data_IF_408089620710
#
_entry.id   IF_408089620710
#
_cell.length_a   1.000
_cell.length_b   1.000
_cell.length_c   1.000
_cell.angle_alpha   90.00
_cell.angle_beta   90.00
_cell.angle_gamma   90.00
#
_symmetry.space_group_name_H-M   'P 1'
#
loop_
_entity.id
_entity.type
_entity.pdbx_description
1 polymer ?
#
# COMPACT_ATOMS: atom_id res chain seq x y z
N UNK A 1 28.42 1.20 -36.77
CA UNK A 1 28.52 1.30 -35.38
C UNK A 1 27.99 2.10 -34.44
N UNK A 2 26.63 2.26 -33.99
CA UNK A 2 25.83 2.62 -33.18
C UNK A 2 25.16 2.38 -32.04
N UNK A 3 25.86 1.65 -30.76
CA UNK A 3 25.31 1.24 -29.89
C UNK A 3 24.11 2.03 -28.66
N UNK A 4 22.74 1.83 -28.98
CA UNK A 4 21.81 1.99 -28.53
C UNK A 4 21.94 1.66 -27.44
N UNK A 5 22.27 2.01 -26.11
CA UNK A 5 22.51 1.36 -24.98
C UNK A 5 21.05 1.51 -24.21
N UNK A 6 20.23 0.66 -24.09
CA UNK A 6 19.10 0.79 -23.30
C UNK A 6 19.31 0.43 -21.90
N UNK A 7 19.52 1.72 -21.55
CA UNK A 7 19.92 1.72 -20.02
C UNK A 7 18.04 1.80 -19.78
N UNK A 8 18.32 0.47 -18.61
CA UNK A 8 16.68 0.28 -18.05
C UNK A 8 16.43 0.80 -17.12
N UNK A 9 15.42 1.74 -17.02
CA UNK A 9 15.00 2.65 -15.86
C UNK A 9 15.05 2.05 -14.91
N UNK A 10 16.04 2.10 -14.02
CA UNK A 10 16.58 1.60 -13.03
C UNK A 10 16.34 2.90 -11.60
N UNK A 11 15.40 2.67 -11.14
CA UNK A 11 14.85 3.44 -9.60
C UNK A 11 15.32 3.22 -8.45
N UNK A 12 15.29 4.35 -7.54
CA UNK A 12 14.95 4.03 -6.22
C UNK A 12 14.38 4.09 -5.16
N UNK A 13 14.16 3.10 -4.47
CA UNK A 13 12.68 3.33 -3.54
C UNK A 13 12.96 2.58 -2.16
N UNK A 14 12.55 3.65 -0.86
CA UNK A 14 12.21 3.13 0.44
C UNK A 14 11.18 2.40 1.12
N UNK A 15 11.76 1.65 2.18
CA UNK A 15 10.28 0.99 2.83
C UNK A 15 10.61 1.07 4.05
N UNK A 16 9.22 1.43 4.96
CA UNK A 16 9.67 1.01 6.30
C UNK A 16 9.24 -0.54 6.41
N UNK A 17 9.62 -1.25 7.26
CA UNK A 17 9.53 -2.95 7.85
C UNK A 17 9.16 -2.34 8.95
N UNK A 18 7.59 -2.49 9.57
CA UNK A 18 7.31 -2.72 11.15
C UNK A 18 7.20 -4.41 11.65
N UNK A 19 7.26 -4.21 12.71
CA UNK A 19 6.67 -4.97 13.82
C UNK A 19 5.22 -4.70 14.31
N UNK A 20 4.18 -5.29 14.10
CA UNK A 20 3.06 -4.76 14.52
C UNK A 20 1.97 -5.98 15.27
N UNK A 21 1.41 -5.61 15.97
CA UNK A 21 0.79 -6.56 17.47
C UNK A 21 -0.61 -5.77 16.71
N UNK A 22 -1.34 -7.15 15.95
CA UNK A 22 -2.68 -7.38 15.91
C UNK A 22 -3.89 -7.15 16.49
N UNK A 23 -3.61 -8.16 17.26
CA UNK A 23 -4.78 -8.55 18.18
C UNK A 23 -6.08 -9.15 18.03
N UNK A 24 -7.46 -8.97 18.10
CA UNK A 24 -8.67 -9.52 17.13
C UNK A 24 -8.33 -8.53 16.08
N UNK A 25 -8.31 -9.62 14.90
CA UNK A 25 -8.09 -8.98 13.34
C UNK A 25 -10.29 -9.72 12.69
N UNK A 26 -10.21 -8.71 11.99
CA UNK A 26 -11.40 -8.79 10.97
C UNK A 26 -10.91 -8.71 9.87
N UNK A 27 -11.34 -9.98 8.64
CA UNK A 27 -11.58 -9.36 7.37
C UNK A 27 -12.48 -8.65 7.35
N UNK A 28 -12.45 -7.90 6.66
CA UNK A 28 -13.15 -6.51 5.51
C UNK A 28 -13.34 -7.62 4.16
N UNK A 29 -14.30 -8.05 3.27
CA UNK A 29 -14.56 -8.86 2.53
C UNK A 29 -14.93 -7.62 1.58
N UNK A 30 -14.63 -6.32 1.44
CA UNK A 30 -14.02 -5.29 0.30
C UNK A 30 -13.39 -6.12 0.05
N UNK A 31 -13.39 -6.04 -1.96
CA UNK A 31 -12.20 -6.15 -2.59
C UNK A 31 -11.22 -5.14 -2.18
N UNK A 32 -9.98 -5.59 -2.30
CA UNK A 32 -8.41 -4.13 -2.99
C UNK A 32 -8.56 -3.83 -4.26
N UNK A 33 -9.31 -4.45 -5.42
CA UNK A 33 -9.52 -4.33 -6.29
C UNK A 33 -9.28 -3.29 -7.07
N UNK A 34 -10.28 -2.23 -6.30
CA UNK A 34 -9.35 -0.82 -6.52
C UNK A 34 -8.15 -0.55 -6.22
N UNK A 35 -7.09 -1.22 -6.40
CA UNK A 35 -6.19 -0.79 -6.31
C UNK A 35 -6.22 0.72 -6.81
N UNK A 36 -5.85 1.71 -5.53
CA UNK A 36 -5.85 3.28 -5.93
C UNK A 36 -4.90 3.15 -7.46
N UNK A 37 -5.24 3.97 -8.21
CA UNK A 37 -4.92 3.85 -9.49
C UNK A 37 -3.65 4.63 -9.85
N UNK A 38 -2.38 3.44 -10.03
CA UNK A 38 -1.23 4.11 -9.94
C UNK A 38 -1.00 5.55 -10.07
N UNK A 39 -2.27 6.50 -11.32
CA UNK A 39 -2.55 7.95 -11.66
C UNK A 39 -2.98 8.66 -10.31
N UNK A 40 -3.60 8.02 -9.12
CA UNK A 40 -4.02 8.56 -7.89
C UNK A 40 -2.58 8.57 -7.03
N UNK A 41 -2.24 7.56 -6.57
CA UNK A 41 -0.94 7.12 -5.94
C UNK A 41 0.05 8.13 -6.06
N UNK A 42 0.42 8.50 -7.77
CA UNK A 42 1.60 9.39 -7.93
C UNK A 42 0.80 10.38 -8.90
N UNK A 43 1.16 11.79 -8.22
CA UNK A 43 1.10 12.63 -9.36
C UNK A 43 2.25 13.66 -9.48
N UNK A 44 2.42 14.12 -10.29
CA UNK A 44 3.90 14.40 -11.07
C UNK A 44 5.01 14.59 -10.75
N UNK A 45 4.96 12.45 -10.90
CA UNK A 45 5.66 11.98 -10.41
C UNK A 45 6.46 11.66 -8.66
N UNK A 46 5.31 12.31 -7.85
CA UNK A 46 5.40 12.24 -6.73
C UNK A 46 4.25 11.42 -5.77
N UNK A 47 4.81 10.25 -4.76
CA UNK A 47 3.72 9.47 -3.75
C UNK A 47 2.59 11.03 -3.29
N UNK A 48 1.80 10.57 -3.49
CA UNK A 48 0.17 10.92 -2.84
C UNK A 48 -0.07 10.08 -1.67
N UNK A 49 0.12 10.22 -0.51
CA UNK A 49 0.15 9.57 0.59
C UNK A 49 -1.72 9.73 0.96
N UNK A 50 -2.23 10.84 0.70
CA UNK A 50 -3.94 10.90 0.70
C UNK A 50 -4.59 9.69 -0.70
N UNK A 51 -3.91 9.82 -1.34
CA UNK A 51 -4.41 8.36 -2.04
C UNK A 51 -4.60 7.18 -1.61
N UNK A 52 -3.77 7.00 -0.76
CA UNK A 52 -4.13 5.50 0.40
C UNK A 52 -5.38 6.22 0.91
N UNK A 53 -6.38 5.39 0.81
CA UNK A 53 -7.75 5.19 1.35
C UNK A 53 -7.61 5.82 2.28
N UNK A 54 -8.45 7.17 2.98
CA UNK A 54 -8.21 7.83 4.48
C UNK A 54 -8.73 6.59 5.26
N UNK A 55 -7.28 6.68 5.82
CA UNK A 55 -7.80 5.84 7.49
C UNK A 55 -8.72 6.37 8.05
N UNK A 56 -9.83 5.11 8.55
CA UNK A 56 -10.64 5.40 9.31
C UNK A 56 -10.51 6.18 10.34
N UNK A 57 -11.38 7.37 10.81
CA UNK A 57 -11.17 7.71 11.82
C UNK A 57 -11.88 7.28 12.91
N UNK A 58 -11.15 7.14 14.30
CA UNK A 58 -11.21 5.91 15.14
C UNK A 58 -12.97 6.67 15.54
N UNK A 59 -13.70 5.47 15.70
CA UNK A 59 -15.62 5.82 15.90
C UNK A 59 -16.14 6.39 14.60
N UNK A 60 -15.58 6.67 13.01
CA UNK A 60 -16.14 6.44 12.26
C UNK A 60 -16.06 4.80 11.08
N UNK A 61 -17.08 3.67 11.21
CA UNK A 61 -17.12 3.02 10.62
C UNK A 61 -17.84 2.68 9.73
N UNK A 62 -17.85 3.90 8.53
CA UNK A 62 -18.42 4.27 7.75
C UNK A 62 -17.34 3.58 6.30
N UNK A 63 -16.23 3.13 6.66
CA UNK A 63 -15.35 3.31 5.41
C UNK A 63 -15.14 1.13 5.12
N UNK A 64 -15.54 0.82 6.69
CA UNK A 64 -15.44 -0.49 6.50
C UNK A 64 -16.79 -1.04 5.98
N UNK A 65 -17.00 -2.35 5.88
CA UNK A 65 -18.29 -3.51 6.09
C UNK A 65 -18.98 -2.83 7.72
N UNK A 66 -20.50 -2.66 7.57
CA UNK A 66 -21.16 -2.30 8.76
C UNK A 66 -21.21 -4.12 9.33
N UNK A 67 -20.86 -4.58 8.89
CA UNK A 67 -20.71 -6.28 9.62
C UNK A 67 -19.33 -6.52 9.96
N UNK A 68 -19.07 -5.54 10.60
CA UNK A 68 -16.97 -6.07 11.15
C UNK A 68 -17.77 -5.71 12.29
N UNK A 69 -17.44 -6.67 13.61
CA UNK A 69 -17.03 -6.34 14.65
C UNK A 69 -16.62 -5.12 15.62
N UNK A 70 -17.54 -4.20 16.61
CA UNK A 70 -16.97 -3.53 17.06
C UNK A 70 -15.85 -3.75 17.81
N UNK A 71 -14.83 -4.84 18.22
CA UNK A 71 -14.19 -4.75 19.20
C UNK A 71 -12.85 -5.34 18.63
N UNK A 72 -12.67 -5.08 17.46
CA UNK A 72 -11.56 -5.72 16.53
C UNK A 72 -10.16 -4.28 16.65
N UNK A 73 -8.72 -4.96 16.98
CA UNK A 73 -7.76 -4.48 16.87
C UNK A 73 -7.12 -4.05 15.69
N UNK A 74 -7.05 -4.50 14.61
CA UNK A 74 -7.22 -4.74 13.57
C UNK A 74 -7.90 -5.21 12.38
N UNK A 75 -8.16 -4.40 10.85
CA UNK A 75 -8.46 -5.17 9.79
C UNK A 75 -7.99 -4.98 8.91
N UNK A 76 -8.25 -6.36 7.91
CA UNK A 76 -7.21 -6.57 6.80
C UNK A 76 -8.38 -6.54 5.52
N UNK A 77 -7.95 -6.21 4.14
CA UNK A 77 -9.16 -6.22 2.99
C UNK A 77 -7.62 -7.67 2.35
N UNK A 78 -8.50 -8.43 1.70
CA UNK A 78 -7.47 -9.12 0.29
C UNK A 78 -7.77 -8.89 -1.26
N UNK A 79 -6.91 -8.75 -1.52
CA UNK A 79 -6.96 -8.64 -3.46
C UNK A 79 -7.88 -9.58 -3.88
N UNK A 80 -8.32 -9.37 -4.67
CA UNK A 80 -9.16 -10.65 -5.36
C UNK A 80 -8.29 -11.19 -6.54
N UNK A 81 -8.09 -12.80 -6.58
CA UNK A 81 -7.57 -13.22 -7.41
C UNK A 81 -5.96 -13.46 -6.76
N UNK A 82 -5.53 -12.64 -5.56
CA UNK A 82 -4.23 -12.95 -4.86
C UNK A 82 -4.73 -12.76 -3.41
N UNK A 83 -4.71 -13.53 -2.50
CA UNK A 83 -5.17 -13.79 -1.22
C UNK A 83 -4.07 -13.55 -0.54
N UNK A 84 -2.88 -13.49 -0.94
CA UNK A 84 -1.35 -13.60 -0.15
C UNK A 84 -1.22 -11.87 0.00
N UNK A 85 -1.90 -11.17 -0.64
CA UNK A 85 -1.41 -9.54 -1.08
C UNK A 85 -2.60 -9.17 -0.03
N UNK A 86 -2.63 -9.04 1.06
CA UNK A 86 -3.47 -8.32 2.21
C UNK A 86 -2.99 -6.56 2.52
N UNK A 87 -3.75 -5.57 2.70
CA UNK A 87 -3.85 -4.33 2.65
C UNK A 87 -4.36 -4.89 4.49
N UNK A 88 -3.69 -4.16 5.78
CA UNK A 88 -3.47 -3.73 6.86
C UNK A 88 -4.19 -2.85 7.44
N UNK A 89 -5.06 -2.18 8.26
CA UNK A 89 -5.28 -0.95 8.67
C UNK A 89 -5.33 -1.36 10.31
N UNK A 90 -4.58 -0.81 10.89
CA UNK A 90 -4.11 -0.67 11.96
C UNK A 90 -4.81 0.58 12.98
N UNK A 91 -5.63 0.69 13.93
CA UNK A 91 -6.05 2.29 14.06
C UNK A 91 -5.09 2.78 15.28
N UNK A 92 -4.61 1.81 16.57
CA UNK A 92 -3.75 2.23 17.30
C UNK A 92 -2.29 2.36 16.90
N UNK A 93 -1.73 3.28 17.01
CA UNK A 93 -0.66 3.50 16.12
C UNK A 93 0.42 3.04 17.16
N UNK A 94 0.24 2.92 18.57
CA UNK A 94 1.23 2.52 19.66
C UNK A 94 1.74 0.55 19.38
N UNK A 95 1.06 0.40 18.46
CA UNK A 95 0.86 -0.92 18.38
C UNK A 95 1.89 -1.81 16.67
N UNK A 96 2.69 -0.40 16.29
CA UNK A 96 3.19 0.10 15.47
C UNK A 96 4.46 0.28 15.83
N UNK A 97 5.70 -0.63 15.71
CA UNK A 97 6.98 -0.14 15.93
C UNK A 97 7.77 -0.16 14.42
N UNK A 98 8.04 0.52 14.11
CA UNK A 98 9.58 1.01 12.86
C UNK A 98 10.54 -0.51 13.20
N UNK A 99 10.85 -1.11 12.66
CA UNK A 99 11.97 -1.63 12.89
C UNK A 99 13.23 -1.50 12.02
N UNK A 100 13.14 -1.55 10.71
CA UNK A 100 14.13 -1.38 9.36
C UNK A 100 13.40 -0.36 8.92
N UNK A 101 14.48 0.35 8.10
CA UNK A 101 14.56 1.16 6.44
C UNK A 101 15.23 0.42 5.37
N UNK A 102 14.42 0.11 4.42
CA UNK A 102 15.47 -0.33 3.63
C UNK A 102 15.05 0.21 2.69
N UNK A 103 16.56 0.86 2.09
CA UNK A 103 16.88 1.58 0.85
C UNK A 103 16.83 0.44 -0.44
N UNK A 104 16.42 0.41 -1.68
CA UNK A 104 16.08 -0.69 -2.50
C UNK A 104 16.53 0.12 -4.11
N UNK A 105 16.82 -0.79 -4.98
CA UNK A 105 16.99 -0.32 -6.50
C UNK A 105 16.18 -1.47 -7.14
N UNK A 106 15.00 -1.13 -8.09
CA UNK A 106 14.51 -1.76 -9.00
C UNK A 106 14.17 -1.37 -10.65
N UNK A 107 14.18 -2.25 -11.56
CA UNK A 107 13.78 -2.27 -12.50
C UNK A 107 12.57 -1.98 -13.31
N UNK A 108 12.44 -0.75 -13.85
CA UNK A 108 10.93 -0.56 -14.09
C UNK A 108 10.90 -1.08 -15.88
N UNK A 109 9.80 -1.63 -16.05
CA UNK A 109 9.98 -1.87 -17.54
C UNK A 109 9.51 -0.93 -18.56
N UNK A 110 9.77 -1.43 -19.99
CA UNK A 110 9.29 0.18 -20.68
C UNK A 110 8.00 -0.12 -20.90
N UNK A 111 7.15 1.36 -20.62
CA UNK A 111 6.00 1.16 -21.35
C UNK A 111 5.62 0.96 -19.90
N UNK A 112 5.74 0.78 -18.42
CA UNK A 112 4.61 0.92 -17.06
C UNK A 112 4.67 2.56 -16.88
N UNK A 113 3.74 2.36 -16.23
CA UNK A 113 3.15 3.47 -15.51
C UNK A 113 3.78 4.29 -14.61
N UNK A 114 4.91 3.63 -14.05
CA UNK A 114 5.68 4.14 -13.13
C UNK A 114 7.00 4.29 -14.22
N UNK A 115 7.34 4.03 -15.03
CA UNK A 115 8.41 4.17 -16.03
C UNK A 115 7.86 6.02 -16.63
N UNK A 116 7.12 6.28 -16.48
CA UNK A 116 6.91 7.77 -17.06
C UNK A 116 6.95 8.75 -15.91
N UNK A 117 6.97 8.21 -14.85
CA UNK A 117 7.23 8.83 -13.33
C UNK A 117 8.57 9.20 -13.13
N UNK A 118 9.04 8.24 -13.37
CA UNK A 118 10.98 8.48 -13.49
C UNK A 118 12.04 9.89 -13.97
#
# INVERSE_FOLDING_TARGET
RGGGGGGGNVLRGRLLIVKSFLGKTAQDFKSIDTMIPLSKLYKDGRPQPAALETPPIPGDNSAFSSSLPADVDAVFRSKSGDMKQRLWYIYNRQLVLPEYIVDFQYTVAAGAPLAAAA
#
